data_IF_394664187902
#
_entry.id   IF_394664187902
#
_cell.length_a   1.000
_cell.length_b   1.000
_cell.length_c   1.000
_cell.angle_alpha   90.00
_cell.angle_beta   90.00
_cell.angle_gamma   90.00
#
_symmetry.space_group_name_H-M   'P 1'
#
loop_
_entity.id
_entity.type
_entity.pdbx_description
1 polymer ?
#
# COMPACT_ATOMS: atom_id res chain seq x y z
N UNK A 1 -43.26 6.01 35.39
CA UNK A 1 -41.83 5.39 34.93
C UNK A 1 -41.86 5.09 34.01
N UNK A 2 -41.04 5.96 32.82
CA UNK A 2 -41.45 5.25 31.35
C UNK A 2 -39.83 5.04 31.09
N UNK A 3 -39.55 4.17 30.72
CA UNK A 3 -38.51 3.47 29.84
C UNK A 3 -38.29 3.92 28.78
N UNK A 4 -37.31 4.52 29.00
CA UNK A 4 -36.37 4.71 27.93
C UNK A 4 -36.01 3.73 27.27
N UNK A 5 -36.49 3.17 26.23
CA UNK A 5 -36.31 2.36 25.37
C UNK A 5 -34.83 2.78 24.66
N UNK A 6 -33.63 1.69 25.17
CA UNK A 6 -32.51 2.15 24.42
C UNK A 6 -32.50 1.36 22.90
N UNK A 7 -32.98 1.47 21.95
CA UNK A 7 -32.95 1.35 20.47
C UNK A 7 -31.09 1.78 20.53
N UNK A 8 -31.27 0.06 20.17
CA UNK A 8 -29.51 -0.69 19.96
C UNK A 8 -30.05 -0.25 18.47
N UNK A 9 -29.04 0.35 17.70
CA UNK A 9 -28.63 0.71 16.48
C UNK A 9 -28.85 -0.54 15.96
N UNK A 10 -29.33 -0.30 14.28
CA UNK A 10 -29.30 -1.71 13.51
C UNK A 10 -28.10 -2.10 12.98
N UNK A 11 -27.72 -2.64 12.47
CA UNK A 11 -26.23 -3.80 12.15
C UNK A 11 -25.57 -3.18 11.45
N UNK A 12 -26.72 -2.24 10.15
CA UNK A 12 -26.03 -1.54 9.28
C UNK A 12 -25.55 -0.39 9.71
N UNK A 13 -26.32 0.16 11.14
CA UNK A 13 -25.57 1.85 11.57
C UNK A 13 -24.10 1.74 12.29
N UNK A 14 -24.05 0.32 12.86
CA UNK A 14 -23.24 -0.14 13.58
C UNK A 14 -21.91 -0.46 12.94
N UNK A 15 -21.84 -1.01 11.56
CA UNK A 15 -20.58 -1.40 10.92
C UNK A 15 -20.88 0.36 9.48
N UNK A 16 -21.84 0.89 9.22
CA UNK A 16 -21.28 2.63 8.92
C UNK A 16 -20.24 3.34 9.84
N UNK A 17 -20.65 2.97 11.29
CA UNK A 17 -19.98 4.06 11.97
C UNK A 17 -18.57 3.04 12.11
N UNK A 18 -18.05 1.74 12.05
CA UNK A 18 -17.21 1.39 12.34
C UNK A 18 -16.14 2.00 11.37
N UNK A 19 -16.48 1.64 9.65
CA UNK A 19 -16.17 2.22 8.45
C UNK A 19 -15.76 3.55 8.74
N UNK A 20 -16.83 4.85 8.67
CA UNK A 20 -16.42 6.26 8.74
C UNK A 20 -15.00 6.22 10.30
N UNK A 21 -14.88 5.96 11.36
CA UNK A 21 -14.26 5.91 12.04
C UNK A 21 -12.32 5.17 12.16
N UNK A 22 -12.73 4.12 11.30
CA UNK A 22 -11.53 3.04 9.95
C UNK A 22 -10.70 4.46 9.20
N UNK A 23 -11.75 4.49 8.94
CA UNK A 23 -11.34 5.62 7.80
C UNK A 23 -10.58 6.91 8.02
N UNK A 24 -11.25 7.94 8.72
CA UNK A 24 -10.63 8.93 9.81
C UNK A 24 -9.36 8.45 10.48
N UNK A 25 -9.09 6.57 10.79
CA UNK A 25 -8.02 6.72 11.27
C UNK A 25 -6.74 5.99 10.11
N UNK A 26 -7.15 5.69 9.03
CA UNK A 26 -6.56 5.39 8.06
C UNK A 26 -6.10 6.50 7.33
N UNK A 27 -6.46 8.01 6.94
CA UNK A 27 -5.39 8.95 6.64
C UNK A 27 -4.14 8.94 7.04
N UNK A 28 -3.97 9.20 8.51
CA UNK A 28 -3.03 9.66 8.99
C UNK A 28 -1.99 8.30 9.39
N UNK A 29 -2.47 7.01 9.26
CA UNK A 29 -2.00 6.12 9.26
C UNK A 29 -1.02 6.00 7.71
N UNK A 30 -1.75 6.06 6.65
CA UNK A 30 -0.92 5.99 5.98
C UNK A 30 -0.17 7.04 5.24
N UNK A 31 -0.28 8.57 5.92
CA UNK A 31 1.10 9.33 5.55
C UNK A 31 2.42 9.01 6.52
N UNK A 32 2.27 8.18 7.55
CA UNK A 32 3.13 7.88 8.55
C UNK A 32 3.64 6.61 7.66
N UNK A 33 3.05 5.52 6.69
CA UNK A 33 3.35 4.64 6.21
C UNK A 33 4.41 4.99 4.88
N UNK A 34 4.02 6.52 4.68
CA UNK A 34 5.27 7.42 3.53
C UNK A 34 6.22 7.42 3.99
N UNK A 35 6.31 8.01 5.23
CA UNK A 35 7.34 8.22 5.99
C UNK A 35 8.62 7.43 6.45
N UNK A 36 7.66 6.34 6.75
CA UNK A 36 8.57 4.88 7.60
C UNK A 36 9.27 4.37 5.55
N UNK A 37 8.40 4.37 4.55
CA UNK A 37 8.91 4.08 3.53
C UNK A 37 9.78 5.15 2.74
N UNK A 38 10.03 6.53 3.14
CA UNK A 38 11.06 7.54 2.88
C UNK A 38 12.18 7.20 3.66
N UNK A 39 11.77 6.45 4.51
CA UNK A 39 12.98 6.09 5.36
C UNK A 39 13.93 4.90 4.75
N UNK A 40 13.12 4.16 3.73
CA UNK A 40 14.76 2.78 3.11
C UNK A 40 13.76 1.99 3.55
N UNK A 41 12.32 1.59 4.26
CA UNK A 41 11.41 0.34 4.04
C UNK A 41 11.19 0.17 2.97
N UNK A 42 10.71 -1.23 2.67
CA UNK A 42 9.90 -1.61 1.72
C UNK A 42 8.52 -1.16 1.86
N UNK A 43 7.88 -1.30 0.74
CA UNK A 43 6.13 -0.63 1.04
C UNK A 43 5.39 -1.24 2.30
N UNK A 44 5.47 -2.97 2.08
CA UNK A 44 5.28 -3.56 2.64
C UNK A 44 5.30 -3.55 3.96
N UNK A 45 6.90 -3.25 4.29
CA UNK A 45 7.82 -3.28 6.21
C UNK A 45 6.87 -1.91 6.33
N UNK A 46 6.91 -0.89 5.74
CA UNK A 46 6.52 0.74 6.30
C UNK A 46 5.19 0.44 6.46
N UNK A 47 3.85 -0.37 5.97
CA UNK A 47 3.07 -0.71 6.54
C UNK A 47 2.52 -1.44 7.78
N UNK A 48 3.10 -2.59 7.71
CA UNK A 48 3.66 -3.57 8.99
C UNK A 48 3.98 -2.96 9.97
N UNK A 49 5.19 -1.94 10.20
CA UNK A 49 5.27 -1.71 11.34
C UNK A 49 4.19 -0.14 11.89
N UNK A 50 3.91 0.48 10.68
CA UNK A 50 3.21 1.33 11.46
C UNK A 50 1.74 1.34 11.90
N UNK A 51 1.03 0.14 11.12
CA UNK A 51 0.29 -0.66 11.74
C UNK A 51 0.60 -1.36 13.13
N UNK A 52 1.34 -1.95 13.66
CA UNK A 52 1.76 -2.33 14.65
C UNK A 52 2.09 -1.70 15.75
N UNK A 53 2.59 0.32 15.26
CA UNK A 53 2.08 0.93 16.42
C UNK A 53 1.27 1.81 16.21
N UNK A 54 0.26 1.45 15.64
CA UNK A 54 -1.00 2.37 15.59
C UNK A 54 -1.77 1.50 16.22
N UNK A 55 -2.35 0.10 16.18
CA UNK A 55 -2.67 -1.17 17.02
C UNK A 55 -2.29 -0.77 18.24
N UNK A 56 -1.16 -0.89 18.60
CA UNK A 56 -0.68 -0.62 20.12
C UNK A 56 -1.44 0.81 20.87
N UNK A 57 -0.94 1.62 19.71
CA UNK A 57 -1.25 3.07 20.67
C UNK A 57 -2.74 2.85 20.60
N UNK A 58 -4.10 2.52 20.01
CA UNK A 58 -4.92 3.00 19.64
C UNK A 58 -5.97 1.82 20.75
N UNK A 59 -5.24 0.52 20.37
CA UNK A 59 -5.96 -0.39 21.75
C UNK A 59 -6.87 0.09 23.00
N UNK A 60 -6.34 0.48 23.95
CA UNK A 60 -6.73 0.95 24.70
C UNK A 60 -7.73 1.36 24.76
N UNK A 61 -8.23 2.53 23.62
CA UNK A 61 -9.71 3.44 23.97
C UNK A 61 -10.38 3.18 22.49
N UNK A 62 -9.74 2.01 21.62
CA UNK A 62 -10.80 1.98 20.38
C UNK A 62 -11.28 0.34 20.13
N UNK A 63 -12.99 0.19 19.60
CA UNK A 63 -13.05 -0.94 19.79
C UNK A 63 -12.12 -1.85 18.62
N UNK A 64 -12.10 -3.28 18.87
CA UNK A 64 -11.19 -4.29 17.72
C UNK A 64 -11.46 -4.03 16.89
N UNK A 65 -12.59 -3.91 16.36
CA UNK A 65 -13.47 -3.76 14.86
C UNK A 65 -13.38 -2.69 14.04
N UNK A 66 -12.93 -1.76 14.90
CA UNK A 66 -12.39 -0.62 14.36
C UNK A 66 -11.17 -0.75 13.79
N UNK A 67 -10.10 -1.08 15.02
CA UNK A 67 -8.58 -1.30 14.35
C UNK A 67 -8.31 -2.28 13.38
N UNK A 68 -9.31 -3.98 13.12
CA UNK A 68 -9.37 -4.69 12.10
C UNK A 68 -9.75 -4.06 10.91
N UNK A 69 -10.80 -3.37 10.64
CA UNK A 69 -11.03 -2.30 9.61
C UNK A 69 -10.12 -1.15 9.40
N UNK A 70 -9.49 -0.90 10.00
CA UNK A 70 -7.87 0.28 9.90
C UNK A 70 -6.83 -0.58 9.08
N UNK A 71 -6.56 -1.86 9.92
CA UNK A 71 -5.43 -2.28 9.37
C UNK A 71 -5.88 -3.00 7.86
N UNK A 72 -7.03 -3.41 7.82
CA UNK A 72 -7.26 -3.71 6.58
C UNK A 72 -7.71 -2.80 5.30
N UNK A 73 -7.87 -1.35 5.80
CA UNK A 73 -7.84 -0.27 4.73
C UNK A 73 -6.16 0.11 4.39
N UNK A 74 -5.46 -0.26 5.71
CA UNK A 74 -4.08 0.14 5.10
C UNK A 74 -3.42 -0.89 3.86
N UNK A 75 -3.54 -2.14 4.62
CA UNK A 75 -2.66 -3.34 3.82
C UNK A 75 -3.77 -3.11 2.49
N UNK A 76 -4.89 -2.80 2.59
CA UNK A 76 -5.51 -3.00 1.55
C UNK A 76 -5.53 -2.04 0.08
N UNK A 77 -5.16 -0.79 1.11
CA UNK A 77 -4.68 0.17 -0.38
C UNK A 77 -3.41 -0.14 -0.71
N UNK A 78 -3.63 0.22 -2.34
CA UNK A 78 -2.56 0.08 -3.49
C UNK A 78 -1.40 1.30 -3.07
N UNK A 79 -0.46 0.60 -3.75
CA UNK A 79 0.61 1.21 -4.01
C UNK A 79 0.22 3.04 -4.50
N UNK A 80 -0.34 2.88 -5.65
CA UNK A 80 -1.18 3.64 -6.07
C UNK A 80 -1.98 4.87 -5.46
N UNK A 81 -1.97 4.67 -4.08
CA UNK A 81 -2.23 5.55 -3.01
C UNK A 81 -1.25 6.49 -2.30
N UNK A 82 0.13 6.17 -2.69
CA UNK A 82 1.28 7.02 -2.66
C UNK A 82 1.02 8.72 -3.24
N UNK A 83 1.53 9.15 -2.26
CA UNK A 83 1.30 10.83 -3.00
C UNK A 83 2.84 10.81 -4.37
N UNK A 84 2.52 11.92 -4.84
CA UNK A 84 3.08 11.42 -6.60
C UNK A 84 4.79 11.08 -6.25
N UNK A 85 5.41 12.24 -5.51
CA UNK A 85 6.81 11.61 -4.76
C UNK A 85 7.14 10.56 -3.98
N UNK A 86 6.11 9.93 -3.53
CA UNK A 86 6.34 8.28 -2.83
C UNK A 86 6.16 7.17 -4.21
N UNK A 87 5.31 7.44 -4.65
CA UNK A 87 5.22 6.70 -5.91
C UNK A 87 6.42 6.35 -7.09
N UNK A 88 7.18 7.88 -7.02
CA UNK A 88 8.12 7.54 -8.18
C UNK A 88 9.44 6.92 -7.57
N UNK A 89 9.16 6.95 -6.59
CA UNK A 89 10.78 6.31 -5.46
C UNK A 89 10.29 5.01 -5.12
N UNK A 90 8.92 4.65 -5.32
CA UNK A 90 8.44 3.10 -5.44
C UNK A 90 8.60 2.62 -6.57
N UNK A 91 8.00 2.81 -7.24
CA UNK A 91 8.28 2.85 -9.08
C UNK A 91 10.28 2.19 -9.24
N UNK A 92 10.74 3.15 -8.89
CA UNK A 92 12.31 3.28 -8.45
C UNK A 92 13.01 1.87 -7.97
N UNK A 93 12.18 2.07 -6.62
CA UNK A 93 13.20 0.41 -6.15
C UNK A 93 12.44 -0.69 -6.95
N UNK A 94 11.22 -0.63 -6.95
CA UNK A 94 10.73 -1.81 -7.69
C UNK A 94 11.54 -1.89 -9.30
N UNK A 95 11.46 -1.05 -9.82
CA UNK A 95 12.48 -1.57 -11.31
C UNK A 95 14.21 -2.09 -10.60
N UNK A 96 14.52 -1.60 -9.87
CA UNK A 96 15.97 -1.93 -9.34
C UNK A 96 15.39 -3.32 -9.29
N UNK A 97 15.07 -3.84 -8.49
CA UNK A 97 14.24 -5.23 -8.09
C UNK A 97 14.13 -6.37 -8.85
N UNK A 98 12.96 -5.29 -9.98
CA UNK A 98 13.13 -6.63 -11.39
C UNK A 98 14.59 -6.73 -12.23
N UNK A 99 15.15 -5.52 -12.13
CA UNK A 99 16.63 -5.95 -12.99
C UNK A 99 17.45 -6.28 -12.49
N UNK A 100 17.39 -6.70 -11.07
CA UNK A 100 18.49 -7.20 -10.64
C UNK A 100 18.53 -8.37 -11.40
N UNK A 101 17.81 -9.67 -11.22
CA UNK A 101 17.41 -11.06 -11.75
C UNK A 101 17.78 -10.96 -13.21
N UNK A 102 17.54 -10.13 -14.31
CA UNK A 102 17.61 -9.92 -15.53
C UNK A 102 18.59 -9.20 -15.83
N UNK A 103 19.88 -8.58 -15.30
CA UNK A 103 21.05 -8.51 -15.16
C UNK A 103 21.84 -9.67 -14.83
N UNK A 104 21.73 -10.21 -13.86
CA UNK A 104 22.45 -11.86 -13.58
C UNK A 104 22.15 -12.74 -14.89
N UNK A 105 20.86 -12.49 -15.62
CA UNK A 105 21.19 -13.24 -16.65
C UNK A 105 21.47 -12.88 -18.23
N UNK A 106 22.40 -11.73 -17.85
CA UNK A 106 23.17 -10.87 -19.28
C UNK A 106 22.05 -10.16 -19.47
N UNK A 107 21.01 -9.66 -19.10
CA UNK A 107 20.32 -8.93 -19.69
C UNK A 107 20.79 -7.51 -20.22
N UNK A 108 20.75 -7.29 -21.27
CA UNK A 108 21.27 -5.36 -21.78
C UNK A 108 20.05 -4.43 -20.89
N UNK A 109 21.40 -3.42 -20.70
CA UNK A 109 20.18 -2.09 -19.61
C UNK A 109 19.13 -1.39 -20.62
N UNK A 110 17.88 -1.10 -20.67
CA UNK A 110 17.03 -0.91 -20.94
C UNK A 110 17.27 1.08 -21.60
N UNK A 111 16.95 0.86 -22.95
CA UNK A 111 17.09 1.88 -23.07
C UNK A 111 16.41 3.42 -22.52
N UNK A 112 17.04 4.72 -22.65
CA UNK A 112 16.70 5.68 -21.78
C UNK A 112 15.45 6.26 -21.93
N UNK A 113 14.58 5.78 -23.00
CA UNK A 113 13.07 6.25 -23.11
C UNK A 113 12.29 5.54 -22.23
N UNK A 114 12.86 4.14 -22.70
CA UNK A 114 11.90 3.06 -21.54
C UNK A 114 11.83 3.64 -20.10
N UNK A 115 13.49 3.97 -19.58
CA UNK A 115 13.49 4.08 -18.43
C UNK A 115 12.89 5.35 -17.80
N UNK A 116 12.62 6.81 -18.98
CA UNK A 116 11.38 7.60 -18.71
C UNK A 116 10.09 7.11 -18.23
N UNK A 117 9.30 6.28 -19.46
CA UNK A 117 8.16 5.67 -19.50
C UNK A 117 7.83 4.75 -18.10
N UNK A 118 8.96 4.36 -17.51
CA UNK A 118 8.86 3.65 -16.44
C UNK A 118 8.36 4.50 -15.23
N UNK A 119 9.89 5.67 -15.09
CA UNK A 119 9.57 6.50 -13.90
C UNK A 119 8.39 7.16 -14.05
N UNK A 120 8.07 7.65 -15.27
CA UNK A 120 6.52 8.70 -15.47
C UNK A 120 5.26 7.96 -15.22
N UNK A 121 5.29 6.52 -15.63
CA UNK A 121 4.12 5.66 -15.80
C UNK A 121 3.97 4.73 -15.61
N UNK A 122 4.90 4.04 -15.07
CA UNK A 122 4.73 2.91 -14.58
C UNK A 122 4.62 1.44 -15.73
N UNK A 123 5.16 1.66 -16.77
CA UNK A 123 5.63 1.30 -18.05
C UNK A 123 6.67 0.37 -17.84
N UNK A 124 6.87 -1.12 -17.75
CA UNK A 124 7.70 -2.05 -17.96
C UNK A 124 8.35 -1.72 -19.26
N UNK A 125 9.75 -1.45 -19.22
CA UNK A 125 10.93 -1.82 -20.22
C UNK A 125 10.05 -3.15 -21.27
N UNK A 126 10.13 -3.14 -22.33
CA UNK A 126 9.95 -4.39 -23.05
C UNK A 126 10.82 -5.60 -23.09
N UNK A 127 11.68 -5.47 -22.82
CA UNK A 127 12.97 -6.73 -22.50
C UNK A 127 12.54 -7.54 -21.28
N UNK A 128 12.73 -5.95 -20.43
CA UNK A 128 12.40 -6.70 -19.31
C UNK A 128 10.85 -7.18 -18.74
N UNK A 129 9.81 -6.92 -19.41
CA UNK A 129 8.77 -7.94 -19.59
C UNK A 129 8.68 -9.17 -20.14
N UNK A 130 9.23 -9.11 -21.42
CA UNK A 130 9.64 -10.68 -22.26
C UNK A 130 10.45 -11.60 -21.08
N UNK A 131 11.30 -10.82 -20.56
CA UNK A 131 12.33 -12.00 -19.15
C UNK A 131 11.27 -12.69 -18.34
N UNK A 132 10.28 -11.60 -18.23
CA UNK A 132 9.60 -12.41 -16.73
C UNK A 132 8.52 -12.84 -17.12
N UNK A 133 7.90 -12.76 -18.90
CA UNK A 133 6.65 -13.52 -18.93
C UNK A 133 7.80 -15.12 -19.28
N UNK A 134 8.51 -14.98 -19.90
CA UNK A 134 9.55 -16.20 -19.85
C UNK A 134 9.55 -17.55 -19.12
N UNK A 135 9.62 -16.40 -17.60
CA UNK A 135 9.67 -17.28 -16.23
C UNK A 135 7.93 -17.58 -16.16
N UNK A 136 7.24 -17.29 -16.75
CA UNK A 136 5.97 -17.52 -15.95
C UNK A 136 5.20 -16.29 -15.69
N UNK A 137 5.88 -15.31 -15.19
CA UNK A 137 5.27 -13.93 -14.13
C UNK A 137 5.07 -12.85 -15.52
N UNK A 138 3.90 -12.54 -15.51
CA UNK A 138 3.23 -11.13 -16.32
C UNK A 138 3.02 -9.53 -15.54
N UNK A 139 4.27 -9.64 -15.97
CA UNK A 139 4.29 -8.06 -15.86
C UNK A 139 3.46 -7.23 -16.23
N UNK A 140 2.37 -6.53 -16.07
CA UNK A 140 1.63 -5.81 -17.07
C UNK A 140 1.60 -4.30 -16.22
N UNK A 141 1.34 -4.22 -15.08
CA UNK A 141 1.90 -2.77 -14.99
C UNK A 141 2.05 -2.80 -13.36
N UNK A 142 3.49 -2.32 -13.31
CA UNK A 142 3.75 -2.03 -11.54
C UNK A 142 3.74 -0.74 -11.36
N UNK A 143 2.71 -0.27 -10.51
CA UNK A 143 2.27 1.03 -9.79
C UNK A 143 2.90 0.99 -8.09
#
# INVERSE_FOLDING_TARGET
>A
MQNAAVEQPSDSESERRIMLLASDLAHPAWERVELAYAKGATLAQAKQAVLDEEVARLAPTTEDAILDRLVQLVMQTPSSGLRPVARQRHRRAVLERLMEPYRISGGAEPGTLAMVLYRRLGIVPAPLKAFWLARGERLQRVL
#
